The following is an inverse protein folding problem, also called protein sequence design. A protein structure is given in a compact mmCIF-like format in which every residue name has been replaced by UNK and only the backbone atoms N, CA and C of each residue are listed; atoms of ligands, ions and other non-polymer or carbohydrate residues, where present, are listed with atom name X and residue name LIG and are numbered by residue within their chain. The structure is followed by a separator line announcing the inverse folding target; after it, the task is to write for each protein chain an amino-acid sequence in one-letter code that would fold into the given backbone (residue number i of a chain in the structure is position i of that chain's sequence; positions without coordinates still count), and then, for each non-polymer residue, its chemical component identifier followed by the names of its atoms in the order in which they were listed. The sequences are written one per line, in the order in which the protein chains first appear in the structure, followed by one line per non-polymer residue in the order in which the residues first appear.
data_IF_144036452915
#
_entry.id   IF_144036452915
#
_cell.length_a   1.000
_cell.length_b   1.000
_cell.length_c   1.000
_cell.angle_alpha   90.00
_cell.angle_beta   90.00
_cell.angle_gamma   90.00
#
_symmetry.space_group_name_H-M   'P 1'
#
loop_
_entity.id
_entity.type
_entity.pdbx_description
1 polymer ?
#
# COMPACT_ATOMS: atom_id res chain seq x y z
N UNK A 1 8.79 -8.86 3.40
CA UNK A 1 7.48 -9.06 2.70
C UNK A 1 6.50 -7.68 2.82
N UNK A 2 6.13 -7.56 3.87
CA UNK A 2 4.94 -6.56 4.02
C UNK A 2 6.00 -5.51 4.28
N UNK A 3 7.28 -5.07 4.88
CA UNK A 3 7.96 -4.32 4.68
C UNK A 3 8.34 -3.37 3.38
N UNK A 4 8.35 -4.18 2.35
CA UNK A 4 8.07 -3.72 1.19
C UNK A 4 7.03 -1.87 1.47
N UNK A 5 5.79 -2.02 2.16
CA UNK A 5 4.96 -1.19 2.12
C UNK A 5 5.31 0.26 2.64
N UNK A 6 6.39 -0.15 3.93
CA UNK A 6 6.53 0.80 4.76
C UNK A 6 7.39 2.13 3.85
N UNK A 7 7.86 2.09 3.15
CA UNK A 7 8.50 3.17 2.41
C UNK A 7 8.18 4.20 1.40
N UNK A 8 6.56 3.28 1.11
CA UNK A 8 5.75 3.68 0.33
C UNK A 8 4.80 4.61 0.88
N UNK A 9 4.60 3.86 2.13
CA UNK A 9 3.80 4.98 3.43
C UNK A 9 4.09 6.21 3.64
N UNK A 10 5.14 6.31 4.06
CA UNK A 10 5.73 7.46 4.73
C UNK A 10 6.40 8.48 3.73
N UNK A 11 6.59 7.88 2.20
CA UNK A 11 6.75 8.90 1.28
C UNK A 11 5.28 9.35 1.14
N UNK A 12 3.94 8.48 0.69
CA UNK A 12 2.66 8.96 0.34
C UNK A 12 1.84 9.89 1.38
N UNK A 13 2.35 10.03 2.65
CA UNK A 13 2.12 11.15 3.60
C UNK A 13 2.79 12.28 4.27
N UNK A 14 4.08 12.39 3.36
CA UNK A 14 5.05 13.17 2.84
C UNK A 14 4.31 14.04 1.77
N UNK A 15 4.81 13.33 0.83
CA UNK A 15 3.60 13.61 -0.50
C UNK A 15 2.56 14.85 -0.18
N UNK A 16 1.77 14.11 0.29
CA UNK A 16 0.24 14.51 1.09
C UNK A 16 0.29 15.90 1.66
N UNK A 17 0.91 15.71 2.25
CA UNK A 17 1.87 16.92 3.35
C UNK A 17 2.27 18.42 2.68
N UNK A 18 3.22 17.93 1.69
CA UNK A 18 3.32 18.58 0.80
C UNK A 18 2.67 19.53 0.20
N UNK A 19 2.29 18.82 -0.45
CA UNK A 19 1.29 18.85 -1.86
C UNK A 19 -0.25 19.09 -1.53
N UNK A 20 -0.71 18.81 -0.17
CA UNK A 20 -2.25 19.41 -0.06
C UNK A 20 -3.26 18.42 0.00
N UNK A 21 -2.61 17.22 -0.67
CA UNK A 21 -3.99 16.44 -0.97
C UNK A 21 -2.72 15.14 -2.10
N UNK A 22 -3.52 13.65 -2.34
CA UNK A 22 -3.27 13.04 -3.17
C UNK A 22 -2.92 12.75 -4.07
N UNK A 23 -3.76 13.63 -4.88
CA UNK A 23 -3.82 13.45 -6.26
C UNK A 23 -2.76 13.71 -7.04
N UNK A 24 -1.66 13.91 -6.69
CA UNK A 24 -0.10 14.44 -7.31
C UNK A 24 0.59 12.94 -6.77
N UNK A 25 0.31 12.44 -5.41
CA UNK A 25 0.58 11.15 -5.04
C UNK A 25 1.10 9.88 -5.66
N UNK A 26 1.40 9.94 -6.64
CA UNK A 26 1.62 8.64 -7.89
C UNK A 26 3.20 8.12 -7.48
N UNK A 27 3.72 7.14 -7.84
CA UNK A 27 4.69 6.23 -7.52
C UNK A 27 5.79 6.67 -8.40
N UNK A 28 7.16 7.25 -7.99
CA UNK A 28 8.06 7.50 -9.28
C UNK A 28 8.06 9.09 -9.03
N UNK A 29 6.75 10.33 -8.55
CA UNK A 29 6.76 11.05 -8.31
C UNK A 29 7.06 11.86 -7.22
N UNK A 30 7.12 12.91 -6.76
CA UNK A 30 7.04 13.83 -5.88
C UNK A 30 7.51 13.10 -4.40
N UNK A 31 8.91 12.85 -4.29
CA UNK A 31 9.43 12.16 -3.48
C UNK A 31 9.06 10.33 -3.48
N UNK A 32 8.07 9.73 -4.18
CA UNK A 32 7.54 8.57 -3.78
C UNK A 32 8.32 7.68 -4.88
N UNK A 33 8.96 6.89 -4.32
CA UNK A 33 9.88 5.91 -5.05
C UNK A 33 8.89 5.40 -5.97
N UNK A 34 9.75 4.97 -7.22
CA UNK A 34 9.40 4.15 -8.58
C UNK A 34 8.91 2.54 -8.13
N UNK A 35 7.77 2.16 -8.17
CA UNK A 35 7.29 0.60 -7.69
C UNK A 35 8.43 -0.50 -8.11
N UNK A 36 8.65 -1.24 -7.57
CA UNK A 36 9.46 -2.32 -7.93
C UNK A 36 8.83 -3.40 -7.34
N UNK A 37 9.33 -4.91 -8.41
CA UNK A 37 8.74 -6.45 -8.04
C UNK A 37 10.01 -6.92 -6.65
N UNK A 38 9.55 -8.12 -6.19
CA UNK A 38 10.32 -8.66 -5.54
C UNK A 38 9.81 -10.22 -6.15
N UNK A 39 10.97 -11.02 -5.52
CA UNK A 39 10.91 -12.41 -5.62
C UNK A 39 9.13 -12.87 -5.13
N UNK A 40 8.29 -12.19 -4.24
CA UNK A 40 6.94 -12.68 -3.89
C UNK A 40 6.00 -11.69 -4.30
N UNK A 41 6.49 -10.28 -4.96
CA UNK A 41 5.79 -9.37 -5.50
C UNK A 41 5.72 -9.36 -6.95
N UNK A 42 4.32 -10.01 -7.72
CA UNK A 42 4.66 -9.74 -8.73
C UNK A 42 4.21 -8.61 -9.38
N UNK A 43 3.31 -7.58 -9.27
CA UNK A 43 3.47 -6.10 -9.28
C UNK A 43 3.00 -5.11 -7.99
N UNK A 44 3.58 -3.77 -8.12
CA UNK A 44 3.26 -2.86 -7.09
C UNK A 44 2.90 -1.86 -7.64
N UNK A 45 2.07 -0.87 -7.37
CA UNK A 45 1.22 -0.05 -7.83
C UNK A 45 1.32 1.57 -6.81
N UNK A 46 1.49 2.42 -7.00
CA UNK A 46 1.03 3.59 -6.31
C UNK A 46 0.32 4.64 -7.06
N UNK A 47 -1.02 4.74 -6.70
CA UNK A 47 -1.48 5.91 -7.56
C UNK A 47 -2.31 6.51 -6.45
N UNK A 48 -2.23 8.03 -7.10
CA UNK A 48 -2.71 8.77 -5.65
C UNK A 48 -3.29 8.42 -4.30
N UNK A 49 -1.75 8.02 -4.01
CA UNK A 49 -1.37 7.71 -2.37
C UNK A 49 -1.80 6.25 -2.18
N UNK A 50 -3.00 5.53 -3.01
CA UNK A 50 -3.27 4.18 -2.93
C UNK A 50 -1.99 3.43 -3.66
N UNK A 51 -1.71 2.31 -2.30
CA UNK A 51 -0.31 1.51 -2.71
C UNK A 51 -0.91 -0.12 -2.99
N UNK A 52 -1.28 -0.56 -4.00
CA UNK A 52 -1.37 -1.84 -4.60
C UNK A 52 -0.44 -2.76 -4.66
N UNK A 53 -0.24 -4.31 -4.21
CA UNK A 53 0.15 -5.00 -4.28
C UNK A 53 -0.60 -6.72 -4.87
N UNK A 54 0.59 -7.19 -5.82
CA UNK A 54 -0.12 -8.79 -6.13
C UNK A 54 1.06 -9.37 -5.72
N UNK A 55 0.27 -10.48 -4.80
CA UNK A 55 1.66 -11.79 -4.86
C UNK A 55 1.52 -12.71 -6.03
N UNK A 56 3.14 -13.29 -5.62
CA UNK A 56 3.42 -14.23 -6.53
C UNK A 56 3.97 -15.43 -5.68
N UNK A 57 4.29 -16.75 -6.47
CA UNK A 57 4.90 -17.86 -5.72
C UNK A 57 4.20 -18.06 -4.44
N UNK A 58 4.42 -18.11 -3.15
CA UNK A 58 3.89 -19.09 -2.31
C UNK A 58 2.55 -18.01 -1.79
N UNK A 59 2.72 -16.49 -2.91
CA UNK A 59 1.58 -15.09 -2.23
C UNK A 59 0.54 -15.13 -3.62
N UNK A 60 0.85 -16.30 -4.05
CA UNK A 60 0.00 -16.23 -5.22
C UNK A 60 -1.67 -16.26 -5.57
N UNK A 61 -2.07 -14.93 -5.93
CA UNK A 61 -3.69 -15.01 -5.96
C UNK A 61 -3.79 -14.10 -4.70
N UNK A 62 -2.67 -13.63 -3.52
CA UNK A 62 -3.08 -12.60 -2.87
C UNK A 62 -3.01 -10.96 -3.45
N UNK A 63 -4.02 -10.09 -2.95
CA UNK A 63 -3.95 -8.82 -3.34
C UNK A 63 -4.05 -8.14 -2.37
N UNK A 64 -3.01 -6.92 -1.98
CA UNK A 64 -3.36 -6.66 -0.79
C UNK A 64 -3.33 -4.56 -1.28
N UNK A 65 -4.02 -4.08 -0.61
CA UNK A 65 -4.34 -2.09 -0.90
C UNK A 65 -4.33 -1.86 0.60
N UNK A 66 -3.51 -0.58 0.22
CA UNK A 66 -3.45 0.27 1.49
C UNK A 66 -3.87 1.56 0.49
N UNK A 67 -4.66 2.35 1.30
CA UNK A 67 -5.70 3.07 1.18
C UNK A 67 -5.17 4.37 2.41
N UNK A 68 -4.62 5.56 1.85
CA UNK A 68 -4.31 6.55 3.09
C UNK A 68 -5.89 7.08 3.02
N UNK A 69 -6.29 7.78 4.22
CA UNK A 69 -7.55 9.03 4.21
C UNK A 69 -6.58 10.01 4.36
N UNK A 70 -7.36 10.72 4.22
CA UNK A 70 -6.99 12.67 3.78
C UNK A 70 -8.38 13.35 3.92
N UNK A 71 -7.80 14.27 5.30
CA UNK A 71 -8.51 15.05 5.36
C UNK A 71 -7.59 16.88 5.26
N UNK A 72 -8.42 17.49 4.15
CA UNK A 72 -7.42 18.55 4.15
C UNK A 72 -7.23 19.62 5.16
N UNK A 73 -7.86 19.82 6.66
CA UNK A 73 -7.33 19.89 7.91
C UNK A 73 -6.83 19.49 8.56
N UNK A 74 -6.82 18.46 8.74
CA UNK A 74 -5.98 17.04 9.63
C UNK A 74 -5.44 16.30 8.65
N UNK A 75 -5.16 16.55 7.41
CA UNK A 75 -3.80 15.63 6.86
C UNK A 75 -4.24 14.31 6.76
N UNK A 76 -3.46 13.56 6.77
CA UNK A 76 -3.38 12.08 6.69
C UNK A 76 -4.63 11.58 8.02
N UNK A 77 -5.20 10.75 7.70
CA UNK A 77 -6.29 10.38 9.34
C UNK A 77 -6.20 9.01 9.71
N UNK A 78 -5.27 8.24 8.85
CA UNK A 78 -5.41 6.77 8.82
C UNK A 78 -4.80 6.28 7.37
N UNK A 79 -4.86 4.65 7.41
CA UNK A 79 -4.44 3.68 5.90
C UNK A 79 -5.55 2.52 6.70
N UNK A 80 -6.52 2.58 5.30
CA UNK A 80 -7.45 1.30 5.38
C UNK A 80 -6.46 0.08 4.32
N UNK A 81 -6.77 -1.10 5.15
CA UNK A 81 -5.63 -2.01 4.71
C UNK A 81 -6.87 -3.43 4.20
N UNK A 82 -6.88 -3.71 2.72
CA UNK A 82 -7.75 -4.53 2.18
C UNK A 82 -6.74 -5.55 2.35
N UNK A 83 -6.79 -7.18 2.65
CA UNK A 83 -6.19 -8.27 1.82
C UNK A 83 -6.99 -8.87 0.94
N UNK A 84 -7.11 -9.04 -0.27
CA UNK A 84 -7.86 -9.95 -0.80
C UNK A 84 -7.39 -10.97 -1.53
N UNK A 85 -8.17 -12.18 -1.56
CA UNK A 85 -7.78 -13.76 -1.96
C UNK A 85 -8.56 -14.39 -2.67
N UNK A 86 -8.09 -15.08 -4.12
CA UNK A 86 -9.15 -15.74 -4.63
C UNK A 86 -9.48 -16.58 -4.26
N UNK A 87 -8.50 -17.76 -3.58
CA UNK A 87 -8.58 -18.77 -2.87
C UNK A 87 -7.63 -19.31 -1.88
N UNK A 88 -8.10 -18.77 -0.89
CA UNK A 88 -6.93 -19.49 0.39
C UNK A 88 -7.47 -18.52 1.51
N UNK A 89 -8.56 -19.27 2.23
CA UNK A 89 -8.69 -18.46 3.59
C UNK A 89 -7.49 -17.92 4.55
N UNK A 90 -6.86 -19.39 4.96
CA UNK A 90 -5.56 -19.41 5.98
C UNK A 90 -4.35 -17.70 5.23
N UNK A 91 -4.41 -17.70 4.20
CA UNK A 91 -3.05 -16.99 3.43
C UNK A 91 -3.97 -15.54 4.07
N UNK A 92 -5.37 -15.07 3.75
CA UNK A 92 -6.04 -14.27 3.96
C UNK A 92 -5.82 -13.97 5.74
N UNK A 93 -6.08 -14.90 6.31
CA UNK A 93 -5.80 -14.44 7.63
C UNK A 93 -4.85 -14.35 7.92
N UNK A 94 -3.80 -15.23 7.72
CA UNK A 94 -2.53 -14.84 7.95
C UNK A 94 -1.74 -13.24 7.09
N UNK A 95 -2.30 -12.44 6.07
CA UNK A 95 -2.46 -11.25 5.89
C UNK A 95 -3.04 -10.00 6.49
N UNK A 96 -4.45 -10.44 7.60
CA UNK A 96 -5.23 -9.56 8.17
C UNK A 96 -4.57 -10.14 9.70
N UNK A 97 -3.89 -10.59 9.87
CA UNK A 97 -3.38 -11.09 11.35
C UNK A 97 -1.72 -9.77 11.46
N UNK A 98 -1.14 -9.98 10.29
CA UNK A 98 0.06 -8.95 10.42
C UNK A 98 -0.59 -7.67 10.01
N UNK A 99 -1.59 -7.03 9.65
CA UNK A 99 -2.67 -5.86 9.75
C UNK A 99 -3.35 -5.56 10.60
N UNK A 100 -3.75 -6.47 11.64
CA UNK A 100 -4.81 -6.36 12.72
C UNK A 100 -4.17 -5.63 14.10
N UNK A 101 -2.96 -5.23 14.39
CA UNK A 101 -1.98 -4.60 15.05
C UNK A 101 -1.60 -2.80 14.41
N UNK A 102 -2.77 -2.22 14.46
CA UNK A 102 -2.34 -0.46 14.06
C UNK A 102 -3.98 0.27 13.85
#
# INVERSE_FOLDING_TARGET
MLQTFIPYRTAVELCALEHGGLASCDGGSNGIPAPATTRYVSALTVAQGVVTLSGQESLNGLRVTMTPGWDSANGITGWQRECDIASGGALKQACEDVFRFN
#
